data_IF_853106799946
#
_entry.id   IF_853106799946
#
_cell.length_a   1.000
_cell.length_b   1.000
_cell.length_c   1.000
_cell.angle_alpha   90.00
_cell.angle_beta   90.00
_cell.angle_gamma   90.00
#
_symmetry.space_group_name_H-M   'P 1'
#
loop_
_entity.id
_entity.type
_entity.pdbx_description
1 polymer ?
#
# COMPACT_ATOMS: atom_id res chain seq x y z
N UNK A 1 -47.62 10.24 26.58
CA UNK A 1 -46.77 11.31 25.64
C UNK A 1 -45.70 11.75 25.29
N UNK A 2 -44.41 10.94 26.41
CA UNK A 2 -43.09 11.16 25.86
C UNK A 2 -42.74 10.33 24.51
N UNK A 3 -43.08 9.39 24.35
CA UNK A 3 -42.55 8.57 23.33
C UNK A 3 -42.65 9.15 22.27
N UNK A 4 -44.04 9.98 21.52
CA UNK A 4 -43.73 10.67 20.33
C UNK A 4 -42.69 11.69 20.17
N UNK A 5 -42.03 11.98 21.09
CA UNK A 5 -40.93 13.37 20.81
C UNK A 5 -39.89 12.53 21.03
N UNK A 6 -39.95 11.39 21.59
CA UNK A 6 -38.33 10.45 21.35
C UNK A 6 -38.68 10.11 20.02
N UNK A 7 -38.95 9.22 19.40
CA UNK A 7 -39.32 8.93 17.88
C UNK A 7 -38.85 10.33 17.20
N UNK A 8 -39.39 11.45 17.18
CA UNK A 8 -39.31 12.74 16.33
C UNK A 8 -37.52 12.81 16.45
N UNK A 9 -37.50 13.12 17.70
CA UNK A 9 -36.08 13.23 17.97
C UNK A 9 -34.94 12.48 17.22
N UNK A 10 -35.01 11.16 17.46
CA UNK A 10 -34.57 10.06 16.15
C UNK A 10 -34.53 10.12 14.71
N UNK A 11 -35.50 10.51 14.11
CA UNK A 11 -35.69 10.83 13.18
C UNK A 11 -34.91 11.88 12.29
N UNK A 12 -34.57 12.88 13.42
CA UNK A 12 -33.83 14.28 13.11
C UNK A 12 -32.68 14.05 12.91
N UNK A 13 -32.21 13.35 14.76
CA UNK A 13 -30.63 12.95 14.22
C UNK A 13 -30.13 11.87 13.59
N UNK A 14 -31.09 10.48 12.84
CA UNK A 14 -30.75 9.97 11.88
C UNK A 14 -30.60 10.98 10.30
N UNK A 15 -31.89 11.80 10.22
CA UNK A 15 -31.70 12.55 9.38
C UNK A 15 -29.80 13.43 8.68
N UNK A 16 -29.94 13.94 10.29
CA UNK A 16 -28.59 14.98 10.50
C UNK A 16 -27.56 14.28 9.83
N UNK A 17 -27.63 12.72 10.87
CA UNK A 17 -26.55 11.62 10.46
C UNK A 17 -26.51 11.06 8.93
N UNK A 18 -27.30 11.25 8.10
CA UNK A 18 -27.01 10.77 7.06
C UNK A 18 -26.53 11.63 6.10
N UNK A 19 -27.18 13.20 5.90
CA UNK A 19 -26.74 14.53 5.73
C UNK A 19 -25.77 14.97 5.55
N UNK A 20 -24.84 14.27 6.89
CA UNK A 20 -23.98 14.52 7.00
C UNK A 20 -22.40 13.51 6.53
N UNK A 21 -23.05 12.62 6.41
CA UNK A 21 -22.39 11.47 5.53
C UNK A 21 -22.25 11.76 4.46
N UNK A 22 -23.60 11.78 3.22
CA UNK A 22 -23.69 12.27 2.13
C UNK A 22 -22.84 13.75 1.86
N UNK A 23 -22.62 14.26 2.66
CA UNK A 23 -21.98 15.78 2.55
C UNK A 23 -20.42 14.98 2.66
N UNK A 24 -20.01 14.69 3.66
CA UNK A 24 -18.59 13.93 3.53
C UNK A 24 -18.19 13.19 2.18
N UNK A 25 -19.02 12.75 1.45
CA UNK A 25 -18.86 11.63 0.81
C UNK A 25 -18.95 12.43 -0.23
N UNK A 26 -19.85 13.50 -0.91
CA UNK A 26 -19.25 14.54 -1.79
C UNK A 26 -18.44 15.43 -1.69
N UNK A 27 -17.61 15.98 -0.78
CA UNK A 27 -16.47 16.26 -0.65
C UNK A 27 -15.65 15.53 -0.21
N UNK A 28 -15.75 14.43 -0.45
CA UNK A 28 -14.37 13.44 -0.33
C UNK A 28 -14.00 13.49 -2.12
N UNK A 29 -15.40 12.64 -2.75
CA UNK A 29 -15.40 12.80 -4.13
C UNK A 29 -14.52 14.14 -4.90
N UNK A 30 -14.85 14.90 -4.39
CA UNK A 30 -14.38 16.03 -4.98
C UNK A 30 -12.99 16.32 -4.84
N UNK A 31 -12.84 16.08 -3.29
CA UNK A 31 -11.39 16.67 -3.17
C UNK A 31 -10.31 15.60 -4.46
N UNK A 32 -10.57 14.45 -4.16
CA UNK A 32 -10.15 13.37 -4.86
C UNK A 32 -9.54 13.68 -6.61
N UNK A 33 -11.17 14.24 -6.89
CA UNK A 33 -10.54 14.59 -8.20
C UNK A 33 -9.87 16.05 -8.20
N UNK A 34 -9.61 16.68 -7.30
CA UNK A 34 -8.83 17.77 -7.24
C UNK A 34 -7.03 17.56 -6.84
N UNK A 35 -6.77 16.52 -5.67
CA UNK A 35 -5.40 15.97 -5.50
C UNK A 35 -5.35 14.89 -6.20
N UNK A 36 -6.20 14.26 -7.07
CA UNK A 36 -5.44 13.37 -8.95
C UNK A 36 -4.80 14.36 -9.57
N UNK A 37 -5.25 15.40 -10.09
CA UNK A 37 -4.72 16.33 -10.74
C UNK A 37 -3.42 16.88 -10.27
N UNK A 38 -2.99 16.80 -8.97
CA UNK A 38 -1.87 17.41 -8.16
C UNK A 38 -0.75 16.41 -8.53
N UNK A 39 -0.92 14.69 -8.09
CA UNK A 39 -0.73 13.71 -8.52
C UNK A 39 0.30 13.67 -10.08
N UNK A 40 1.42 13.97 -10.00
CA UNK A 40 2.47 13.23 -10.88
C UNK A 40 2.93 11.62 -10.66
N UNK A 41 2.82 10.53 -11.54
CA UNK A 41 3.64 9.53 -11.18
C UNK A 41 5.26 9.84 -10.89
N UNK A 42 5.17 9.40 -9.74
CA UNK A 42 6.66 9.33 -10.00
C UNK A 42 7.73 7.73 -10.25
N UNK A 43 8.30 7.80 -11.25
CA UNK A 43 9.00 6.36 -11.85
C UNK A 43 8.27 6.46 -12.89
N UNK A 44 8.35 5.26 -13.58
CA UNK A 44 8.12 4.24 -14.44
C UNK A 44 6.96 3.15 -14.48
N UNK A 45 5.71 3.38 -15.10
CA UNK A 45 4.64 2.70 -15.03
C UNK A 45 5.32 1.28 -16.43
N UNK A 46 4.81 0.21 -15.79
CA UNK A 46 4.82 -1.55 -16.27
C UNK A 46 3.82 -2.00 -16.36
N UNK A 47 3.54 -3.06 -17.11
CA UNK A 47 1.94 -3.69 -17.41
C UNK A 47 2.55 -5.20 -17.02
N UNK A 48 1.47 -5.18 -15.92
CA UNK A 48 1.86 -6.81 -14.94
C UNK A 48 0.62 -7.35 -14.98
N UNK A 49 0.61 -9.02 -15.45
CA UNK A 49 -0.93 -9.39 -15.19
C UNK A 49 -1.86 -8.32 -15.73
N UNK A 50 -2.07 -7.72 -16.67
CA UNK A 50 -2.85 -6.92 -17.04
C UNK A 50 -3.42 -5.73 -16.33
N UNK A 51 -2.54 -5.01 -15.12
CA UNK A 51 -2.57 -3.83 -14.53
C UNK A 51 -1.44 -3.43 -14.50
N UNK A 52 -1.23 -2.00 -14.28
CA UNK A 52 -0.42 -1.11 -14.47
C UNK A 52 0.10 -1.25 -13.12
N UNK A 53 1.49 -1.16 -12.85
CA UNK A 53 2.30 -0.79 -11.70
C UNK A 53 3.16 0.23 -11.88
N UNK A 54 3.63 0.48 -10.70
CA UNK A 54 4.20 1.69 -10.53
C UNK A 54 6.18 1.42 -10.03
N UNK A 55 7.28 1.71 -10.64
CA UNK A 55 8.76 1.58 -10.44
C UNK A 55 9.34 2.72 -10.26
N UNK A 56 10.43 3.01 -9.43
CA UNK A 56 11.26 4.14 -9.60
C UNK A 56 12.49 3.29 -9.61
N UNK A 57 13.44 3.73 -10.20
CA UNK A 57 14.74 3.25 -10.96
C UNK A 57 15.79 3.92 -11.32
N UNK A 58 16.35 4.18 -10.04
CA UNK A 58 17.23 5.41 -10.16
C UNK A 58 18.82 4.72 -9.87
N UNK A 59 19.85 5.27 -10.71
CA UNK A 59 21.01 5.04 -10.59
C UNK A 59 21.74 4.12 -11.46
N UNK A 60 23.08 3.80 -11.64
CA UNK A 60 23.41 2.87 -12.47
C UNK A 60 24.43 2.14 -11.89
N UNK A 61 24.91 2.17 -10.65
CA UNK A 61 25.82 1.46 -9.94
C UNK A 61 25.77 -0.48 -10.28
N UNK A 62 26.77 -1.11 -9.99
CA UNK A 62 26.58 -2.34 -10.37
C UNK A 62 25.88 -3.47 -9.77
N UNK A 63 25.59 -3.04 -8.61
CA UNK A 63 24.67 -4.01 -7.47
C UNK A 63 23.03 -3.41 -7.76
N UNK A 64 22.03 -3.89 -7.94
CA UNK A 64 20.87 -3.49 -7.35
C UNK A 64 20.42 -3.51 -6.56
N UNK A 65 19.61 -2.79 -6.10
CA UNK A 65 19.03 -2.31 -4.81
C UNK A 65 17.42 -2.68 -4.59
N UNK A 66 16.74 -3.40 -4.61
CA UNK A 66 14.99 -3.37 -4.06
C UNK A 66 14.46 -3.36 -3.03
N UNK A 67 13.79 -2.10 -3.14
CA UNK A 67 12.95 -1.63 -1.40
C UNK A 67 11.67 -2.36 -1.89
N UNK A 68 10.86 -3.35 -0.68
CA UNK A 68 9.94 -3.64 -0.98
C UNK A 68 9.29 -3.35 0.70
N UNK A 69 7.80 -2.21 -0.18
CA UNK A 69 7.04 -2.04 1.67
C UNK A 69 6.38 -3.03 2.10
N UNK A 70 6.28 -2.48 3.17
CA UNK A 70 5.55 -3.21 4.28
C UNK A 70 3.71 -2.89 3.67
N UNK A 71 2.74 -3.53 5.07
CA UNK A 71 1.44 -2.90 4.39
C UNK A 71 0.97 -1.53 4.55
N UNK A 72 0.01 -1.11 4.33
CA UNK A 72 -0.63 0.60 4.84
C UNK A 72 0.16 1.64 3.99
N UNK A 73 1.31 1.52 3.26
CA UNK A 73 2.27 2.48 3.27
C UNK A 73 1.56 2.98 1.60
N UNK A 74 1.09 4.39 1.81
CA UNK A 74 0.77 5.13 0.80
C UNK A 74 1.28 5.46 -0.37
N UNK A 75 2.94 5.76 -0.44
CA UNK A 75 3.47 5.81 -1.62
C UNK A 75 5.15 5.14 -0.97
N UNK A 76 5.31 3.71 -1.41
CA UNK A 76 6.33 3.66 -0.55
C UNK A 76 7.38 4.47 -1.43
N UNK A 77 7.62 4.74 -3.19
CA UNK A 77 8.83 5.97 -3.31
C UNK A 77 8.90 6.91 -2.40
N UNK A 78 8.08 7.71 -1.89
CA UNK A 78 8.42 8.78 -1.56
C UNK A 78 8.64 8.25 0.51
N UNK A 79 8.22 7.26 0.90
CA UNK A 79 8.86 6.71 2.40
C UNK A 79 10.16 6.48 2.19
N UNK A 80 10.47 5.55 0.98
CA UNK A 80 11.82 4.93 0.93
C UNK A 80 13.09 6.60 0.71
N UNK A 81 12.55 7.32 0.00
CA UNK A 81 13.47 8.24 -0.43
C UNK A 81 14.74 8.85 0.45
N UNK A 82 14.30 8.82 1.17
CA UNK A 82 15.58 9.20 2.25
C UNK A 82 17.12 8.30 2.78
N UNK A 83 16.27 6.63 2.23
CA UNK A 83 17.43 5.66 1.55
C UNK A 83 17.59 5.22 0.60
N UNK A 84 16.80 5.34 -0.40
CA UNK A 84 16.84 5.53 -2.04
C UNK A 84 17.40 6.05 -2.79
N UNK A 85 17.75 7.70 -2.09
CA UNK A 85 18.32 8.44 -3.02
C UNK A 85 19.75 8.52 -2.38
N UNK A 86 20.35 8.57 -1.59
CA UNK A 86 21.69 8.57 -1.15
C UNK A 86 22.44 7.09 -2.05
N UNK A 87 21.27 6.11 -1.83
CA UNK A 87 22.18 4.88 -2.23
C UNK A 87 22.02 4.52 -3.41
N UNK A 88 21.20 5.70 -4.38
CA UNK A 88 21.35 5.56 -5.78
C UNK A 88 22.65 6.39 -6.32
N UNK A 89 23.09 7.23 -5.65
CA UNK A 89 24.50 7.81 -6.09
C UNK A 89 25.71 6.55 -6.45
N UNK A 90 25.15 5.45 -5.63
CA UNK A 90 26.46 4.06 -6.00
C UNK A 90 25.80 2.85 -6.38
N UNK A 91 24.73 2.42 -6.17
CA UNK A 91 24.26 1.70 -6.74
C UNK A 91 22.66 2.02 -7.74
N UNK A 92 22.00 0.91 -8.32
CA UNK A 92 21.45 0.68 -9.41
C UNK A 92 19.77 0.35 -7.43
N UNK A 93 19.10 1.93 -7.85
CA UNK A 93 18.08 1.66 -6.75
C UNK A 93 16.40 1.31 -7.52
N UNK A 94 16.06 0.19 -7.01
CA UNK A 94 14.80 0.17 -7.02
C UNK A 94 13.51 0.33 -6.10
N UNK A 95 12.75 0.61 -6.34
CA UNK A 95 11.43 0.55 -5.72
C UNK A 95 10.59 0.41 -6.21
N UNK A 96 9.50 -0.79 -5.75
CA UNK A 96 8.24 -1.16 -6.76
C UNK A 96 7.43 -0.57 -5.77
N UNK A 97 6.09 -0.41 -6.38
CA UNK A 97 5.18 -0.03 -5.59
C UNK A 97 3.57 -1.33 -5.98
N UNK A 98 3.73 -2.32 -4.70
CA UNK A 98 2.60 -3.26 -5.66
C UNK A 98 1.42 -2.53 -6.05
N UNK A 99 0.65 -3.63 -6.93
CA UNK A 99 -0.63 -3.24 -6.60
C UNK A 99 -1.81 -2.53 -5.52
N UNK A 100 -1.90 -1.59 -6.05
CA UNK A 100 -3.28 -0.82 -4.81
C UNK A 100 -2.12 0.21 -3.62
N UNK A 101 -0.69 0.54 -4.39
CA UNK A 101 -0.05 0.99 -3.63
C UNK A 101 0.53 2.10 -4.33
N UNK A 102 0.56 3.42 -3.57
CA UNK A 102 0.76 4.43 -4.69
C UNK A 102 0.14 4.93 -6.12
N UNK A 103 1.21 4.89 -6.84
CA UNK A 103 0.45 5.19 -8.71
C UNK A 103 0.17 3.86 -9.39
N UNK A 104 0.40 2.29 -8.89
CA UNK A 104 -0.14 1.35 -8.94
C UNK A 104 -1.53 1.23 -9.35
N UNK A 105 -1.79 0.57 -10.21
CA UNK A 105 -3.36 0.30 -10.10
C UNK A 105 -3.77 -0.70 -9.41
N UNK A 106 -4.79 -0.50 -8.91
CA UNK A 106 -5.42 -1.92 -8.09
C UNK A 106 -5.38 -2.76 -9.16
N UNK A 107 -6.05 -4.07 -8.04
CA UNK A 107 -5.93 -5.31 -8.57
C UNK A 107 -6.82 -6.48 -7.96
N UNK A 108 -7.80 -7.01 -9.14
CA UNK A 108 -8.60 -8.25 -8.26
C UNK A 108 -7.95 -9.45 -8.00
N UNK A 109 -6.82 -10.02 -8.19
CA UNK A 109 -6.02 -11.01 -8.36
C UNK A 109 -5.51 -11.19 -6.60
N UNK A 110 -5.41 -12.90 -6.25
CA UNK A 110 -4.90 -12.85 -5.38
C UNK A 110 -3.83 -11.89 -4.73
N UNK A 111 -3.82 -11.77 -3.08
CA UNK A 111 -2.67 -10.99 -2.63
C UNK A 111 -1.72 -11.75 -1.80
N UNK A 112 -1.65 -12.92 -2.32
CA UNK A 112 -0.81 -13.90 -1.53
C UNK A 112 0.56 -13.77 -1.80
N UNK A 113 1.41 -14.19 -1.10
CA UNK A 113 2.43 -14.13 -1.07
C UNK A 113 3.44 -14.45 -2.71
N UNK A 114 3.01 -14.96 -2.99
CA UNK A 114 3.35 -15.89 -4.44
C UNK A 114 3.39 -14.92 -5.31
N UNK A 115 2.25 -14.76 -5.25
CA UNK A 115 1.53 -13.84 -6.39
C UNK A 115 2.13 -12.60 -6.35
N UNK A 116 1.95 -12.00 -4.78
CA UNK A 116 2.80 -10.40 -5.06
C UNK A 116 4.14 -10.31 -5.23
N UNK A 117 4.98 -11.35 -4.96
CA UNK A 117 6.52 -11.89 -5.57
C UNK A 117 6.26 -12.19 -7.27
N UNK A 118 5.40 -12.92 -7.94
CA UNK A 118 5.44 -13.04 -8.80
C UNK A 118 5.07 -11.65 -9.90
N UNK A 119 4.21 -10.58 -9.32
CA UNK A 119 4.27 -9.06 -10.14
C UNK A 119 5.31 -8.70 -9.68
N UNK A 120 5.88 -8.89 -8.78
CA UNK A 120 7.23 -8.03 -8.09
C UNK A 120 8.31 -8.12 -9.50
N UNK A 121 8.57 -9.52 -9.16
CA UNK A 121 9.72 -9.76 -10.27
C UNK A 121 9.39 -9.90 -11.76
N UNK A 122 7.90 -9.99 -12.29
CA UNK A 122 7.48 -9.35 -13.79
C UNK A 122 7.90 -8.23 -13.74
N UNK A 123 7.23 -7.22 -12.87
CA UNK A 123 7.28 -5.72 -12.60
C UNK A 123 9.19 -5.23 -12.70
N UNK A 124 9.71 -5.55 -12.42
CA UNK A 124 11.56 -6.14 -12.18
C UNK A 124 11.91 -6.26 -13.99
N UNK A 125 11.77 -7.25 -14.34
CA UNK A 125 11.32 -7.55 -15.64
C UNK A 125 11.51 -6.66 -16.92
N UNK A 126 9.85 -5.83 -16.70
CA UNK A 126 9.73 -5.27 -17.72
C UNK A 126 10.21 -3.94 -17.61
N UNK A 127 10.78 -3.46 -16.38
CA UNK A 127 11.36 -2.27 -16.33
C UNK A 127 12.85 -2.46 -16.54
N UNK A 128 13.32 -3.67 -17.03
CA UNK A 128 15.02 -4.27 -17.37
C UNK A 128 15.74 -4.02 -16.77
N UNK A 129 15.01 -4.55 -15.54
CA UNK A 129 16.01 -4.24 -14.19
C UNK A 129 16.78 -5.82 -13.82
N UNK A 130 17.69 -6.30 -13.57
CA UNK A 130 18.02 -7.39 -13.65
C UNK A 130 19.15 -7.90 -12.11
N UNK A 131 19.02 -8.82 -11.55
CA UNK A 131 19.60 -9.46 -10.23
C UNK A 131 21.30 -10.20 -10.93
N UNK A 132 21.61 -10.64 -9.66
CA UNK A 132 21.11 -10.78 -8.20
C UNK A 132 21.04 -9.51 -7.86
N UNK A 133 19.85 -9.70 -6.64
CA UNK A 133 19.16 -8.18 -6.06
C UNK A 133 19.86 -8.00 -4.74
N UNK A 134 20.14 -7.19 -4.03
CA UNK A 134 19.70 -7.37 -2.38
C UNK A 134 18.52 -6.50 -2.12
N UNK A 135 18.03 -7.29 -1.45
CA UNK A 135 16.33 -6.92 -0.85
C UNK A 135 16.04 -5.76 0.10
N UNK A 136 16.32 -5.24 0.23
CA UNK A 136 15.21 -4.10 1.38
C UNK A 136 14.42 -4.07 1.71
N UNK A 137 13.57 -5.26 2.68
CA UNK A 137 12.08 -5.40 2.93
C UNK A 137 11.55 -4.65 4.42
N UNK A 138 10.37 -4.05 4.29
CA UNK A 138 10.13 -3.24 5.51
C UNK A 138 8.85 -4.22 6.00
N UNK A 139 8.72 -4.14 6.93
CA UNK A 139 7.52 -5.10 7.86
C UNK A 139 7.06 -6.61 7.19
N UNK A 140 5.87 -6.79 6.76
CA UNK A 140 5.30 -7.53 5.97
C UNK A 140 5.90 -8.04 4.72
N UNK A 141 6.88 -7.15 4.86
CA UNK A 141 7.50 -7.62 2.96
C UNK A 141 8.52 -8.53 3.05
N UNK A 142 9.02 -8.87 4.37
CA UNK A 142 9.77 -10.20 5.00
C UNK A 142 9.44 -11.26 4.05
N UNK A 143 8.56 -11.62 4.07
CA UNK A 143 7.39 -12.60 3.62
C UNK A 143 7.44 -12.64 2.51
N UNK A 144 7.59 -11.77 1.86
CA UNK A 144 7.98 -11.58 0.53
C UNK A 144 9.26 -12.02 -0.40
N UNK A 145 10.28 -11.44 0.56
CA UNK A 145 11.60 -11.43 0.55
C UNK A 145 11.82 -12.76 0.63
N UNK A 146 11.63 -13.45 1.95
CA UNK A 146 12.51 -14.88 2.46
C UNK A 146 11.68 -15.81 1.60
N UNK A 147 10.36 -15.46 0.96
CA UNK A 147 9.96 -16.63 -0.29
C UNK A 147 10.49 -16.62 -1.25
N UNK A 148 11.20 -15.37 -1.51
CA UNK A 148 11.85 -14.91 -3.28
C UNK A 148 13.18 -15.85 -2.94
N UNK A 149 13.98 -15.34 -1.50
CA UNK A 149 15.13 -16.81 -1.39
C UNK A 149 14.89 -18.14 -1.45
N UNK A 150 13.48 -18.35 -0.93
CA UNK A 150 13.38 -19.92 -0.98
C UNK A 150 13.31 -20.57 -2.28
N UNK A 151 12.49 -19.51 -2.91
CA UNK A 151 12.12 -20.90 -4.53
C UNK A 151 12.87 -20.05 -5.23
N UNK A 152 13.86 -18.31 -5.49
CA UNK A 152 14.86 -18.20 -6.37
C UNK A 152 16.14 -17.37 -5.71
N UNK A 153 17.01 -18.67 -4.80
CA UNK A 153 17.92 -18.37 -4.48
C UNK A 153 19.32 -17.88 -5.06
N UNK A 154 19.09 -17.60 -6.72
CA UNK A 154 19.91 -17.53 -7.60
C UNK A 154 20.00 -16.04 -7.47
N UNK A 155 18.81 -15.16 -7.56
CA UNK A 155 18.17 -13.78 -8.20
C UNK A 155 18.57 -13.42 -6.39
N UNK A 156 18.87 -13.86 -5.76
CA UNK A 156 18.87 -13.12 -4.17
C UNK A 156 20.33 -13.10 -4.15
N UNK A 157 21.09 -11.97 -3.43
CA UNK A 157 22.20 -11.44 -3.14
C UNK A 157 22.40 -11.75 -1.32
N UNK A 158 21.09 -11.03 -1.10
CA UNK A 158 21.66 -10.37 0.50
C UNK A 158 19.75 -10.03 0.56
N UNK A 159 19.73 -10.14 1.92
CA UNK A 159 18.39 -9.56 2.26
C UNK A 159 18.83 -8.73 3.37
N UNK A 160 18.07 -8.14 3.47
CA UNK A 160 17.90 -6.63 4.67
C UNK A 160 16.54 -6.54 5.01
N UNK A 161 16.47 -6.58 6.62
CA UNK A 161 15.10 -6.48 7.61
C UNK A 161 15.55 -5.05 7.57
N UNK A 162 14.23 -4.39 7.72
CA UNK A 162 14.03 -3.02 8.13
C UNK A 162 12.35 -3.67 9.01
N UNK A 163 12.59 -3.87 10.69
CA UNK A 163 11.73 -3.96 10.84
C UNK A 163 10.36 -5.33 10.54
N UNK A 164 11.00 -6.32 10.59
CA UNK A 164 10.64 -7.41 9.68
C UNK A 164 9.52 -8.20 10.86
N UNK A 165 8.02 -7.82 9.83
CA UNK A 165 7.63 -9.28 10.92
C UNK A 165 7.85 -10.67 10.33
N UNK A 166 8.42 -11.16 11.33
CA UNK A 166 8.50 -12.80 10.90
C UNK A 166 7.19 -13.29 10.82
N UNK A 167 7.01 -14.40 10.44
CA UNK A 167 5.89 -15.64 9.90
C UNK A 167 5.19 -16.32 11.52
N UNK A 168 5.80 -16.22 12.61
CA UNK A 168 5.61 -16.45 14.08
C UNK A 168 4.66 -15.12 14.09
N UNK A 169 4.91 -14.10 13.85
CA UNK A 169 4.52 -13.14 14.51
C UNK A 169 2.61 -13.04 13.67
N UNK A 170 2.63 -14.02 12.64
CA UNK A 170 1.22 -13.77 11.97
C UNK A 170 0.97 -15.08 13.06
N UNK A 171 0.43 -16.23 13.34
CA UNK A 171 0.18 -17.57 13.74
C UNK A 171 -1.09 -16.71 14.71
N UNK A 172 -1.06 -16.26 15.28
CA UNK A 172 -2.26 -16.32 16.14
C UNK A 172 -2.83 -14.28 16.39
N UNK A 173 -2.93 -13.81 14.89
CA UNK A 173 -3.50 -12.94 14.03
C UNK A 173 -4.76 -13.29 14.09
N UNK A 174 -6.27 -12.92 14.55
CA UNK A 174 -7.38 -12.89 14.41
C UNK A 174 -7.75 -12.03 13.67
N UNK A 175 -7.98 -12.28 12.34
CA UNK A 175 -8.77 -11.23 11.40
C UNK A 175 -9.90 -10.71 12.06
N UNK A 176 -9.87 -9.31 12.48
CA UNK A 176 -11.17 -8.88 13.04
C UNK A 176 -12.35 -8.16 11.55
N UNK A 177 -12.98 -9.12 10.75
CA UNK A 177 -13.75 -8.74 9.51
C UNK A 177 -14.65 -7.66 9.70
N UNK A 178 -15.26 -7.28 11.02
CA UNK A 178 -16.11 -6.47 11.26
C UNK A 178 -15.18 -5.16 11.39
N UNK A 179 -13.54 -4.88 11.81
CA UNK A 179 -13.02 -3.51 11.90
C UNK A 179 -12.62 -3.35 10.59
N UNK A 180 -11.84 -4.37 9.21
CA UNK A 180 -11.92 -4.40 8.64
C UNK A 180 -12.51 -3.71 7.80
N UNK A 181 -13.84 -4.48 7.70
CA UNK A 181 -15.77 -3.78 7.08
C UNK A 181 -15.42 -2.51 7.15
N UNK A 182 -15.45 -2.10 8.40
CA UNK A 182 -16.14 -0.68 9.44
C UNK A 182 -14.47 0.21 8.17
N UNK A 183 -13.21 0.28 8.74
CA UNK A 183 -12.26 0.72 8.30
C UNK A 183 -11.95 1.00 6.59
N UNK A 184 -12.78 -0.02 5.63
CA UNK A 184 -13.19 0.16 4.49
C UNK A 184 -14.01 1.04 3.72
N UNK A 185 -15.25 0.96 4.56
CA UNK A 185 -16.25 1.98 4.14
C UNK A 185 -15.76 3.18 4.81
N UNK A 186 -15.54 3.73 5.92
CA UNK A 186 -15.04 4.69 6.33
C UNK A 186 -14.10 5.94 5.48
N UNK A 187 -12.94 4.52 4.99
CA UNK A 187 -12.11 5.41 3.60
C UNK A 187 -13.31 5.38 2.36
N UNK A 188 -14.00 4.71 2.15
CA UNK A 188 -14.90 5.15 0.58
C UNK A 188 -15.90 6.49 0.74
N UNK A 189 -16.28 6.60 2.34
CA UNK A 189 -16.61 7.92 2.37
C UNK A 189 -16.02 8.88 2.86
N UNK A 190 -14.71 8.62 2.95
CA UNK A 190 -13.93 10.23 3.07
C UNK A 190 -14.18 10.68 4.88
N UNK A 191 -14.67 9.24 5.48
CA UNK A 191 -14.65 10.40 7.14
C UNK A 191 -13.04 9.59 7.97
N UNK A 192 -12.28 9.57 7.07
CA UNK A 192 -11.22 9.12 7.60
C UNK A 192 -9.86 10.44 7.25
N UNK A 193 -10.92 11.26 6.67
CA UNK A 193 -10.15 12.81 6.46
C UNK A 193 -10.18 13.76 7.61
N UNK A 194 -11.09 13.44 8.61
CA UNK A 194 -11.33 13.71 9.44
C UNK A 194 -10.80 13.30 10.96
N UNK A 195 -9.69 12.53 10.70
CA UNK A 195 -8.90 11.78 11.98
C UNK A 195 -7.54 12.44 11.57
N UNK A 196 -6.62 12.37 12.53
CA UNK A 196 -4.89 12.50 12.69
C UNK A 196 -4.52 11.62 11.68
N UNK A 197 -3.33 11.60 11.19
CA UNK A 197 -2.63 11.23 10.55
C UNK A 197 -2.23 9.63 11.22
N UNK A 198 -1.94 9.86 12.34
CA UNK A 198 -1.80 8.65 12.94
C UNK A 198 -2.79 7.37 12.79
N UNK A 199 -3.99 7.85 13.33
CA UNK A 199 -5.25 6.73 12.99
C UNK A 199 -5.58 6.79 11.79
N UNK A 200 -5.10 7.51 10.65
CA UNK A 200 -5.69 6.74 8.89
C UNK A 200 -4.31 5.89 8.86
N UNK A 201 -3.23 6.26 9.17
CA UNK A 201 -2.36 5.04 8.81
C UNK A 201 -3.02 3.64 9.42
N UNK A 202 -3.16 3.27 10.58
CA UNK A 202 -3.50 2.32 11.10
C UNK A 202 -4.60 1.27 10.34
N UNK A 203 -5.91 2.57 9.57
CA UNK A 203 -6.88 2.32 8.66
C UNK A 203 -6.41 1.94 7.37
N UNK A 204 -4.86 2.09 6.77
CA UNK A 204 -4.89 1.82 5.48
C UNK A 204 -3.89 0.82 5.41
N UNK A 205 -3.52 0.25 6.84
CA UNK A 205 -3.07 -1.19 6.68
C UNK A 205 -3.84 -2.54 6.65
N UNK A 206 -5.01 -2.27 7.08
CA UNK A 206 -6.01 -2.83 6.83
C UNK A 206 -6.57 -2.74 5.60
N UNK A 207 -6.77 -2.24 4.61
CA UNK A 207 -6.47 -2.40 3.04
C UNK A 207 -5.78 -2.79 2.15
N UNK A 208 -4.54 -3.06 2.40
CA UNK A 208 -3.72 -3.84 1.86
C UNK A 208 -3.11 -6.09 2.11
N UNK A 209 -4.28 -5.74 2.78
CA UNK A 209 -4.13 -7.23 3.64
C UNK A 209 -5.09 -7.96 2.61
#
# INVERSE_FOLDING_TARGET
>A
MPMKKFKLWSWIVCGFLLLFLGATFVFHQFSLRNESKLLTPIGKQVTVNGHRMNISVKGEGPQTIVFLSGAGIASPILDFKNLSDPLSKKYKVVVVERAGYGFSQDSDRSRDVMEVLSETRQALAQAHVSGPYVIISHSMASLESLAWQEKYPNEVKALIGLDWALPASYEDLKDNQALLTVAYWSSKIGLLRYFPESFSTICQVYQGI
#
